data_IF_603509189274
#
_entry.id   IF_603509189274
#
_cell.length_a   1.000
_cell.length_b   1.000
_cell.length_c   1.000
_cell.angle_alpha   90.00
_cell.angle_beta   90.00
_cell.angle_gamma   90.00
#
_symmetry.space_group_name_H-M   'P 1'
#
loop_
_entity.id
_entity.type
_entity.pdbx_description
1 polymer ?
#
# COMPACT_ATOMS: atom_id res chain seq x y z
N UNK A 1 -23.87 20.69 -15.03
CA UNK A 1 -23.26 20.92 -13.68
C UNK A 1 -22.05 19.77 -13.65
N UNK A 2 -20.93 20.38 -13.76
CA UNK A 2 -19.45 19.04 -13.58
C UNK A 2 -19.06 19.02 -11.99
N UNK A 3 -18.86 17.80 -11.72
CA UNK A 3 -18.26 17.23 -10.33
C UNK A 3 -16.79 17.58 -10.14
N UNK A 4 -16.45 18.63 -8.95
CA UNK A 4 -15.19 18.52 -8.57
C UNK A 4 -14.45 17.52 -8.55
N UNK A 5 -12.78 17.48 -9.33
CA UNK A 5 -12.14 16.52 -8.90
C UNK A 5 -11.43 15.54 -7.82
N UNK A 6 -11.98 16.94 -6.82
CA UNK A 6 -12.03 16.03 -5.03
C UNK A 6 -12.97 15.32 -4.86
N UNK A 7 -14.04 15.82 -5.27
CA UNK A 7 -15.58 14.60 -4.94
C UNK A 7 -15.45 13.77 -5.89
N UNK A 8 -14.71 13.43 -6.99
CA UNK A 8 -14.89 11.88 -7.77
C UNK A 8 -14.77 10.89 -6.97
N UNK A 9 -15.87 10.20 -7.04
CA UNK A 9 -16.17 8.99 -5.79
C UNK A 9 -14.87 7.33 -7.07
N UNK A 10 -15.47 7.93 -8.14
CA UNK A 10 -14.17 6.86 -8.98
C UNK A 10 -12.65 7.50 -9.71
N UNK A 11 -11.27 6.86 -9.34
CA UNK A 11 -10.53 7.29 -9.80
C UNK A 11 -9.40 6.93 -8.94
N UNK A 12 -9.59 7.23 -7.39
CA UNK A 12 -8.16 6.96 -6.75
C UNK A 12 -7.89 5.93 -6.44
N UNK A 13 -9.16 4.91 -6.01
CA UNK A 13 -8.79 3.56 -5.82
C UNK A 13 -8.32 2.66 -6.99
N UNK A 14 -8.05 3.10 -8.17
CA UNK A 14 -7.34 2.61 -9.44
C UNK A 14 -5.88 3.36 -9.74
N UNK A 15 -5.79 4.49 -9.01
CA UNK A 15 -4.49 4.42 -9.21
C UNK A 15 -3.36 3.61 -8.61
N UNK A 16 -2.03 3.96 -8.94
CA UNK A 16 -1.03 3.31 -7.93
C UNK A 16 -0.89 4.36 -6.95
N UNK A 17 -0.83 3.13 -5.42
CA UNK A 17 -0.48 3.49 -4.32
C UNK A 17 1.29 3.00 -3.93
N UNK A 18 1.89 4.40 -3.10
CA UNK A 18 2.88 4.79 -2.78
C UNK A 18 2.96 3.36 -1.72
N UNK A 19 2.15 3.26 -1.04
CA UNK A 19 2.34 2.10 0.16
C UNK A 19 1.36 0.72 -0.23
N UNK A 20 1.82 -0.51 0.02
CA UNK A 20 0.71 -1.68 -0.23
C UNK A 20 -0.03 -1.45 0.96
N UNK A 21 -1.14 -2.49 0.76
CA UNK A 21 -2.35 -2.15 1.37
C UNK A 21 -1.84 -3.45 2.51
N UNK A 22 -2.41 -3.66 3.53
CA UNK A 22 -2.10 -4.54 4.90
C UNK A 22 -1.71 -5.72 4.92
N UNK A 23 -2.50 -6.34 3.63
CA UNK A 23 -2.71 -7.89 3.51
C UNK A 23 -1.05 -8.02 2.38
N UNK A 24 -0.65 -7.28 1.50
CA UNK A 24 0.25 -7.27 0.81
C UNK A 24 1.96 -6.63 1.72
N UNK A 25 1.77 -5.93 2.40
CA UNK A 25 2.77 -5.71 3.51
C UNK A 25 3.08 -7.03 4.04
N UNK A 26 2.31 -7.62 5.01
CA UNK A 26 2.24 -8.69 5.59
C UNK A 26 3.15 -9.86 4.55
N UNK A 27 2.26 -10.15 2.94
CA UNK A 27 3.03 -10.82 2.67
C UNK A 27 4.78 -10.57 2.23
N UNK A 28 5.36 -8.96 1.46
CA UNK A 28 6.04 -8.85 1.25
C UNK A 28 7.53 -9.11 2.43
N UNK A 29 6.94 -8.55 3.62
CA UNK A 29 7.69 -8.86 4.66
C UNK A 29 7.76 -9.98 5.29
N UNK A 30 7.16 -11.05 4.95
CA UNK A 30 7.15 -12.30 5.47
C UNK A 30 8.69 -12.63 4.37
N UNK A 31 8.26 -12.78 2.72
CA UNK A 31 9.10 -12.54 1.90
C UNK A 31 10.68 -11.99 2.40
N UNK A 32 10.79 -11.01 3.26
CA UNK A 32 12.14 -10.17 3.23
C UNK A 32 12.74 -10.70 4.77
N UNK A 33 12.06 -11.90 5.45
CA UNK A 33 12.04 -11.62 7.12
C UNK A 33 12.24 -10.59 8.18
N UNK A 34 11.10 -9.94 7.69
CA UNK A 34 10.83 -8.32 8.27
C UNK A 34 9.53 -8.82 8.81
N UNK A 35 9.08 -9.97 9.12
CA UNK A 35 7.57 -10.07 9.68
C UNK A 35 7.89 -11.48 10.61
N UNK A 36 7.44 -11.78 11.75
CA UNK A 36 7.47 -12.76 12.31
C UNK A 36 5.77 -12.75 12.92
N UNK A 37 4.57 -13.32 12.33
CA UNK A 37 3.31 -13.62 12.62
C UNK A 37 2.82 -14.29 14.28
N UNK A 38 3.72 -14.76 14.81
CA UNK A 38 3.56 -15.18 16.39
C UNK A 38 4.58 -13.57 17.11
N UNK A 39 4.97 -13.00 17.16
CA UNK A 39 5.48 -11.88 17.46
C UNK A 39 5.00 -10.51 16.62
N UNK A 40 4.15 -10.81 15.95
CA UNK A 40 3.74 -9.21 14.98
C UNK A 40 2.51 -8.78 15.84
N UNK A 41 2.40 -7.20 16.21
CA UNK A 41 1.54 -6.53 16.68
C UNK A 41 0.55 -6.07 15.89
N UNK A 42 -0.86 -6.59 15.92
CA UNK A 42 -1.99 -6.03 15.53
C UNK A 42 -1.94 -4.58 14.83
N UNK A 43 -1.04 -3.76 15.45
CA UNK A 43 -0.92 -2.26 14.90
C UNK A 43 0.52 -2.07 14.63
N UNK A 44 0.84 -1.12 14.09
CA UNK A 44 2.74 -0.55 13.58
C UNK A 44 3.44 -1.53 12.73
N UNK A 45 2.69 -2.23 11.74
CA UNK A 45 3.30 -2.98 10.95
C UNK A 45 4.08 -1.63 10.18
N UNK A 46 5.75 -2.27 9.71
CA UNK A 46 6.63 -1.34 8.81
C UNK A 46 6.29 -0.68 7.59
N UNK A 47 6.15 0.76 7.53
CA UNK A 47 5.40 0.96 5.93
C UNK A 47 6.45 0.82 4.62
N UNK A 48 5.75 -0.66 4.13
CA UNK A 48 6.54 -1.10 2.93
C UNK A 48 6.14 -0.13 1.87
N UNK A 49 6.97 0.56 0.52
CA UNK A 49 7.08 1.37 -0.09
C UNK A 49 6.77 0.32 -1.34
N UNK A 50 5.79 1.10 -2.21
CA UNK A 50 5.84 0.35 -3.65
C UNK A 50 5.76 1.79 -4.57
N UNK A 51 7.27 2.00 -4.73
CA UNK A 51 7.28 3.47 -5.91
C UNK A 51 7.01 2.97 -7.58
N UNK A 52 6.58 3.63 -8.11
CA UNK A 52 6.76 3.57 -9.67
C UNK A 52 7.65 3.86 -10.29
N UNK A 53 8.30 2.83 -10.47
CA UNK A 53 10.07 3.69 -11.34
C UNK A 53 9.23 3.62 -12.98
N UNK A 54 9.75 4.80 -13.52
CA UNK A 54 9.88 5.04 -15.01
C UNK A 54 10.81 4.35 -15.40
N UNK A 55 10.92 3.42 -16.16
CA UNK A 55 12.03 2.49 -16.66
C UNK A 55 11.74 3.63 -18.37
N UNK A 56 12.66 4.14 -18.32
CA UNK A 56 13.48 5.42 -19.78
C UNK A 56 13.68 4.25 -20.53
#
# INVERSE_FOLDING_TARGET
MSLDASLKTKGNLTQHRNVLNRAERIDKLKATKGFDPSKAPVVGLPKTANRKTAVG
#
